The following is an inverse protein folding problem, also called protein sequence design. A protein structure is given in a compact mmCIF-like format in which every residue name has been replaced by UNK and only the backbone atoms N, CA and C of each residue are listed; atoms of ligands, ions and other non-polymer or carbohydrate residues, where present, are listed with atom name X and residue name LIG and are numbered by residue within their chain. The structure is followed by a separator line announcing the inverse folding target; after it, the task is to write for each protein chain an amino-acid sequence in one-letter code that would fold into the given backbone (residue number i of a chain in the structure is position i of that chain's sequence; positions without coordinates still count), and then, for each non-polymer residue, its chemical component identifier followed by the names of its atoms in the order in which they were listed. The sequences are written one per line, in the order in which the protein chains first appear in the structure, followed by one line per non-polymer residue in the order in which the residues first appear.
data_IF_426475562537
#
_entry.id   IF_426475562537
#
_cell.length_a   1.000
_cell.length_b   1.000
_cell.length_c   1.000
_cell.angle_alpha   90.00
_cell.angle_beta   90.00
_cell.angle_gamma   90.00
#
_symmetry.space_group_name_H-M   'P 1'
#
loop_
_entity.id
_entity.type
_entity.pdbx_description
1 polymer ?
#
# COMPACT_ATOMS: atom_id res chain seq x y z
N UNK A 1 -3.13 12.91 17.91
CA UNK A 1 -4.18 11.78 16.94
C UNK A 1 -4.96 12.97 16.76
N UNK A 2 -5.12 13.52 15.37
CA UNK A 2 -5.87 14.31 14.47
C UNK A 2 -7.09 14.01 13.87
N UNK A 3 -8.19 14.62 14.08
CA UNK A 3 -9.34 14.24 13.29
C UNK A 3 -9.30 14.29 11.95
N UNK A 4 -9.10 13.43 10.61
CA UNK A 4 -9.24 14.58 9.83
C UNK A 4 -10.70 14.39 8.76
N UNK A 5 -11.48 13.21 9.21
CA UNK A 5 -13.05 13.30 9.03
C UNK A 5 -13.49 12.47 9.70
N UNK A 6 -15.12 13.07 9.98
CA UNK A 6 -16.07 12.39 10.80
C UNK A 6 -17.72 12.68 10.16
N UNK A 7 -18.14 11.48 10.64
CA UNK A 7 -19.85 11.29 10.24
C UNK A 7 -20.62 10.48 11.14
N UNK A 8 -21.62 11.04 11.25
CA UNK A 8 -22.70 10.24 11.64
C UNK A 8 -23.95 10.26 10.68
N UNK A 9 -23.25 8.86 10.43
CA UNK A 9 -23.75 8.53 8.84
C UNK A 9 -25.24 7.79 8.69
N UNK A 10 -26.48 8.72 9.47
CA UNK A 10 -27.38 8.25 9.93
C UNK A 10 -28.49 8.07 8.99
N UNK A 11 -27.93 8.66 7.55
CA UNK A 11 -29.11 9.11 6.32
C UNK A 11 -27.88 8.61 5.35
N UNK A 12 -26.94 8.14 5.54
CA UNK A 12 -25.77 8.13 4.34
C UNK A 12 -26.87 7.11 3.28
N UNK A 13 -26.79 7.72 2.15
CA UNK A 13 -26.80 7.47 0.34
C UNK A 13 -25.86 7.12 -0.26
N UNK A 14 -25.96 6.15 -1.46
CA UNK A 14 -24.76 6.37 -2.45
C UNK A 14 -24.66 7.57 -2.97
N UNK A 15 -25.41 8.22 -3.21
CA UNK A 15 -24.41 9.80 -3.67
C UNK A 15 -24.23 10.53 -2.58
N UNK A 16 -24.16 10.48 -1.17
CA UNK A 16 -23.63 10.75 -0.31
C UNK A 16 -22.10 10.28 0.10
N UNK A 17 -22.10 8.59 -0.08
CA UNK A 17 -21.02 8.13 0.05
C UNK A 17 -19.55 9.01 -1.18
N UNK A 18 -20.29 8.85 -2.10
CA UNK A 18 -19.16 9.73 -3.02
C UNK A 18 -18.75 11.38 -2.69
N UNK A 19 -19.65 12.03 -2.25
CA UNK A 19 -19.47 13.36 -1.53
C UNK A 19 -18.65 13.15 -0.58
N UNK A 20 -18.68 12.13 0.16
CA UNK A 20 -17.84 11.92 0.88
C UNK A 20 -16.68 11.65 1.13
N UNK A 21 -16.46 10.79 0.37
CA UNK A 21 -15.15 9.82 -0.59
C UNK A 21 -14.31 11.32 -0.64
N UNK A 22 -14.61 12.10 -1.90
CA UNK A 22 -14.51 13.01 -2.52
C UNK A 22 -13.65 14.11 -1.74
N UNK A 23 -14.61 14.47 -0.50
CA UNK A 23 -14.23 15.44 0.62
C UNK A 23 -12.95 14.71 1.80
N UNK A 24 -12.79 13.51 2.20
CA UNK A 24 -11.71 12.63 2.10
C UNK A 24 -10.47 13.55 1.53
N UNK A 25 -11.01 12.62 0.14
CA UNK A 25 -9.37 13.06 -0.68
C UNK A 25 -9.12 14.63 -0.77
N UNK A 26 -10.07 15.71 -1.33
CA UNK A 26 -9.45 16.69 -0.80
C UNK A 26 -8.32 17.18 0.64
N UNK A 27 -9.30 16.61 1.64
CA UNK A 27 -8.34 16.94 3.00
C UNK A 27 -6.96 16.32 2.52
N UNK A 28 -6.75 15.34 2.61
CA UNK A 28 -5.71 14.44 2.28
C UNK A 28 -4.54 15.11 1.50
N UNK A 29 -4.82 15.55 -0.03
CA UNK A 29 -4.38 16.53 -0.70
C UNK A 29 -3.95 17.72 -0.23
N UNK A 30 -4.80 18.08 0.65
CA UNK A 30 -4.73 19.78 1.51
C UNK A 30 -3.01 18.99 2.33
N UNK A 31 -3.49 17.71 2.85
CA UNK A 31 -2.42 17.70 3.86
C UNK A 31 -1.31 17.14 3.42
N UNK A 32 -0.88 17.00 2.43
CA UNK A 32 0.69 16.66 1.16
C UNK A 32 0.45 15.15 1.31
N UNK A 33 -0.96 14.40 1.60
CA UNK A 33 0.06 12.77 1.28
C UNK A 33 0.05 12.16 -0.28
N UNK A 34 0.42 11.49 0.04
CA UNK A 34 0.84 11.11 -1.54
C UNK A 34 -0.30 10.25 -2.27
N UNK A 35 -0.12 10.50 -3.55
CA UNK A 35 -1.82 9.84 -4.43
C UNK A 35 -2.12 8.12 -3.95
N UNK A 36 -1.12 7.51 -3.47
CA UNK A 36 -0.68 6.12 -3.56
C UNK A 36 -2.24 6.64 -1.82
N UNK A 37 -1.25 6.89 -0.92
CA UNK A 37 -2.12 6.99 0.27
C UNK A 37 -3.83 7.07 0.33
N UNK A 38 -3.96 8.38 -1.00
CA UNK A 38 -5.33 8.95 -0.69
C UNK A 38 -5.65 7.65 -2.12
N UNK A 39 -5.47 6.82 -2.52
CA UNK A 39 -5.83 5.98 -3.24
C UNK A 39 -6.32 4.37 -2.24
N UNK A 40 -5.38 4.47 -1.69
CA UNK A 40 -5.85 3.41 -0.75
C UNK A 40 -6.89 4.31 0.68
N UNK A 41 -6.76 4.65 1.56
CA UNK A 41 -7.85 5.28 1.84
C UNK A 41 -9.09 5.45 1.34
N UNK A 42 -9.06 5.81 0.06
CA UNK A 42 -10.75 5.99 -0.74
C UNK A 42 -11.04 4.89 -0.70
N UNK A 43 -9.64 3.75 -1.04
CA UNK A 43 -10.96 2.61 -1.26
C UNK A 43 -11.37 1.85 -0.24
N UNK A 44 -10.57 1.68 0.95
CA UNK A 44 -10.97 1.36 2.35
C UNK A 44 -12.28 2.23 2.89
N UNK A 45 -12.09 3.16 2.77
CA UNK A 45 -13.24 3.95 3.05
C UNK A 45 -14.47 3.94 2.29
N UNK A 46 -14.16 3.78 0.92
CA UNK A 46 -15.66 3.23 0.13
C UNK A 46 -16.26 1.64 0.80
N UNK A 47 -15.60 0.45 0.78
CA UNK A 47 -15.71 -0.70 1.39
C UNK A 47 -16.68 -0.64 2.32
N UNK A 48 -15.99 0.54 3.71
CA UNK A 48 -16.49 0.68 4.95
C UNK A 48 -17.72 1.34 5.45
N UNK A 49 -17.83 2.28 4.08
CA UNK A 49 -19.29 3.24 3.88
C UNK A 49 -20.08 2.70 3.17
N UNK A 50 -19.83 1.27 1.90
CA UNK A 50 -20.84 0.69 1.56
C UNK A 50 -21.56 -0.68 3.05
N UNK A 51 -20.60 -0.96 3.58
CA UNK A 51 -20.78 -2.10 4.75
C UNK A 51 -21.67 -1.15 5.67
N UNK A 52 -21.70 0.04 5.92
CA UNK A 52 -22.00 0.87 6.83
C UNK A 52 -23.92 0.89 6.02
N UNK A 53 -23.72 0.69 5.06
CA UNK A 53 -25.08 1.39 4.05
C UNK A 53 -25.88 0.27 3.94
N UNK A 54 -25.01 -1.28 3.33
CA UNK A 54 -25.69 -2.23 3.12
C UNK A 54 -26.18 -3.24 4.16
N UNK A 55 -25.13 -3.24 4.67
CA UNK A 55 -25.16 -4.44 6.63
C UNK A 55 -25.77 -3.56 7.34
N UNK A 56 -25.76 -2.04 7.34
CA UNK A 56 -26.65 -1.72 8.71
C UNK A 56 -28.03 -2.31 9.08
N UNK A 57 -28.39 -2.35 10.76
CA UNK A 57 -29.33 -2.89 10.99
C UNK A 57 -30.56 -1.66 10.31
N UNK A 58 -30.93 -1.09 10.38
CA UNK A 58 -32.22 -0.08 9.97
C UNK A 58 -32.96 0.23 11.18
N UNK A 59 -32.30 0.57 12.58
CA UNK A 59 -33.47 0.69 13.80
C UNK A 59 -33.94 1.73 13.80
N UNK A 60 -35.32 2.13 13.04
CA UNK A 60 -35.52 2.73 13.14
C UNK A 60 -36.48 3.62 14.53
N UNK A 61 -35.79 2.52 15.92
CA UNK A 61 -36.22 2.32 17.15
C UNK A 61 -35.23 2.19 18.03
N UNK A 62 -33.65 2.54 17.63
CA UNK A 62 -32.61 2.59 18.13
C UNK A 62 -32.39 4.03 18.30
N UNK A 63 -31.57 4.81 18.91
CA UNK A 63 -30.74 5.78 18.35
C UNK A 63 -29.42 5.01 18.05
N UNK A 64 -29.28 4.39 16.86
CA UNK A 64 -28.47 4.43 16.50
C UNK A 64 -27.21 4.75 15.98
N UNK A 65 -26.47 5.10 15.87
CA UNK A 65 -25.11 6.09 15.03
C UNK A 65 -24.39 5.22 14.23
N UNK A 66 -24.73 4.94 13.33
CA UNK A 66 -23.53 4.34 12.10
C UNK A 66 -22.50 5.63 12.18
N UNK A 67 -21.32 5.38 12.39
CA UNK A 67 -20.43 6.27 12.56
C UNK A 67 -19.44 6.09 12.03
N UNK A 68 -18.43 6.94 11.14
CA UNK A 68 -17.05 6.58 10.73
C UNK A 68 -16.60 8.01 10.46
N UNK A 69 -15.49 7.77 11.00
CA UNK A 69 -14.08 8.72 11.27
C UNK A 69 -12.62 8.05 10.88
N UNK A 70 -12.09 9.22 10.44
CA UNK A 70 -10.66 8.98 10.37
C UNK A 70 -10.23 10.03 11.36
N UNK A 71 -9.10 9.44 11.31
CA UNK A 71 -7.78 9.98 12.19
C UNK A 71 -6.56 9.46 11.72
N UNK A 72 -5.67 10.64 12.22
CA UNK A 72 -3.89 10.17 11.68
C UNK A 72 -2.94 10.69 12.93
N UNK A 73 -2.47 9.98 12.76
CA UNK A 73 -0.67 10.87 13.34
C UNK A 73 0.37 10.91 12.63
N UNK A 74 1.59 11.01 13.63
CA UNK A 74 2.67 10.91 12.45
C UNK A 74 3.00 9.72 11.74
N UNK A 75 2.33 8.53 12.23
CA UNK A 75 2.87 7.05 11.70
C UNK A 75 1.78 6.47 11.27
N UNK A 76 0.72 6.50 11.71
CA UNK A 76 -0.61 5.52 10.85
C UNK A 76 -1.48 7.05 10.63
N UNK A 77 -2.52 6.25 9.59
CA UNK A 77 -3.75 6.67 9.53
C UNK A 77 -4.79 5.60 9.72
N UNK A 78 -6.15 6.22 10.67
CA UNK A 78 -7.02 4.66 11.32
C UNK A 78 -8.50 5.40 10.97
N UNK A 79 -8.73 4.56 10.05
CA UNK A 79 -10.01 4.40 9.97
C UNK A 79 -11.34 3.64 10.48
N UNK A 80 -12.27 4.41 11.23
CA UNK A 80 -12.92 3.52 12.09
C UNK A 80 -14.61 3.85 11.48
N UNK A 81 -15.16 2.51 11.82
CA UNK A 81 -15.83 2.00 11.01
C UNK A 81 -17.31 1.75 11.74
N UNK A 82 -18.00 2.18 12.57
CA UNK A 82 -19.25 1.71 13.24
C UNK A 82 -20.63 1.28 13.08
N UNK A 83 -21.11 -0.05 13.00
CA UNK A 83 -22.42 -0.35 12.86
C UNK A 83 -23.08 -1.47 13.39
N UNK A 84 -24.65 -1.22 13.25
CA UNK A 84 -25.36 -2.18 14.07
C UNK A 84 -25.70 -2.99 13.63
N UNK A 85 -25.31 -4.48 14.17
CA UNK A 85 -25.63 -5.84 13.52
C UNK A 85 -26.91 -6.64 14.41
N UNK A 86 -26.90 -7.67 14.00
CA UNK A 86 -27.74 -8.47 14.35
C UNK A 86 -27.17 -9.91 15.21
N UNK A 87 -27.06 -10.19 16.16
CA UNK A 87 -26.09 -11.48 17.02
C UNK A 87 -26.19 -11.98 16.50
N UNK A 88 -26.95 -12.83 15.31
CA UNK A 88 -26.87 -14.22 14.91
C UNK A 88 -25.66 -14.22 13.60
N UNK A 89 -25.54 -13.13 13.47
CA UNK A 89 -24.21 -12.64 12.20
C UNK A 89 -22.93 -12.17 12.73
N UNK A 90 -22.62 -11.90 14.28
CA UNK A 90 -21.89 -11.77 15.11
C UNK A 90 -20.54 -13.01 14.98
N UNK A 91 -21.05 -13.96 14.86
CA UNK A 91 -19.95 -15.13 15.04
C UNK A 91 -19.45 -15.65 13.91
N UNK A 92 -20.25 -15.39 12.72
CA UNK A 92 -19.47 -15.38 11.15
C UNK A 92 -18.70 -14.31 10.73
N UNK A 93 -19.04 -12.91 11.85
CA UNK A 93 -18.25 -11.87 11.21
C UNK A 93 -17.21 -12.44 11.80
N UNK A 94 -16.66 -12.41 13.18
CA UNK A 94 -15.54 -12.33 13.98
C UNK A 94 -15.12 -13.66 13.64
N UNK A 95 -15.17 -15.10 13.03
CA UNK A 95 -14.57 -16.09 12.68
C UNK A 95 -14.04 -15.45 11.36
N UNK A 96 -14.75 -14.86 10.26
CA UNK A 96 -14.03 -14.29 9.04
C UNK A 96 -13.66 -12.89 9.20
N UNK A 97 -12.94 -12.17 10.36
CA UNK A 97 -11.87 -11.49 10.26
C UNK A 97 -10.85 -12.29 10.96
N UNK A 98 -11.02 -13.36 11.80
CA UNK A 98 -10.07 -13.59 12.52
C UNK A 98 -9.39 -14.45 11.55
N UNK A 99 -10.37 -15.45 10.69
CA UNK A 99 -9.57 -15.80 9.25
C UNK A 99 -8.51 -15.22 8.67
N UNK A 100 -9.09 -14.00 7.99
CA UNK A 100 -8.68 -12.89 7.54
C UNK A 100 -7.08 -12.29 8.04
N UNK A 101 -7.24 -12.40 9.27
CA UNK A 101 -6.01 -11.58 10.12
C UNK A 101 -4.99 -12.98 10.40
N UNK A 102 -5.39 -14.21 10.18
CA UNK A 102 -4.65 -15.28 10.26
C UNK A 102 -3.70 -15.47 9.24
N UNK A 103 -4.44 -15.51 7.14
CA UNK A 103 -3.96 -15.33 6.46
C UNK A 103 -2.50 -14.45 6.21
N UNK A 104 -1.43 -15.60 5.36
CA UNK A 104 -1.02 -14.62 5.13
C UNK A 104 -0.99 -14.01 3.57
N UNK A 105 -0.13 -12.50 3.28
CA UNK A 105 -0.34 -11.68 2.80
C UNK A 105 -0.30 -12.90 1.27
N UNK A 106 0.52 -13.71 0.87
CA UNK A 106 0.74 -14.53 -0.61
C UNK A 106 -0.47 -15.36 -0.77
N UNK A 107 -1.42 -15.53 0.12
CA UNK A 107 -2.43 -16.65 0.45
C UNK A 107 -4.22 -15.54 -0.25
N UNK A 108 -3.56 -14.20 0.20
CA UNK A 108 -4.59 -13.54 0.12
C UNK A 108 -5.40 -13.30 -1.25
N UNK A 109 -4.26 -13.38 -1.86
CA UNK A 109 -4.77 -12.64 -3.96
C UNK A 109 -5.61 -14.43 -4.01
N UNK A 110 -4.59 -15.77 -4.04
CA UNK A 110 -5.77 -16.81 -4.35
C UNK A 110 -7.27 -16.85 -3.24
N UNK A 111 -7.12 -16.71 -2.80
CA UNK A 111 -8.21 -16.44 -1.70
C UNK A 111 -9.09 -15.92 -2.64
N UNK A 112 -8.64 -14.43 -2.57
CA UNK A 112 -9.83 -13.15 -3.45
C UNK A 112 -10.17 -13.71 -4.58
N UNK A 113 -9.55 -14.12 -5.48
CA UNK A 113 -10.08 -14.91 -6.50
C UNK A 113 -10.72 -15.95 -6.69
N UNK A 114 -10.27 -16.95 -5.74
CA UNK A 114 -11.37 -17.85 -5.58
C UNK A 114 -12.93 -17.83 -5.04
N UNK A 115 -12.69 -16.43 -4.29
CA UNK A 115 -14.04 -15.91 -3.42
C UNK A 115 -14.60 -15.49 -4.29
N UNK A 116 -14.67 -14.93 -5.27
CA UNK A 116 -15.18 -13.99 -6.65
C UNK A 116 -15.63 -14.63 -7.51
N UNK A 117 -14.66 -15.44 -7.73
CA UNK A 117 -15.80 -17.39 -8.37
C UNK A 117 -16.63 -17.59 -8.27
N UNK A 118 -16.39 -18.07 -6.88
CA UNK A 118 -17.70 -18.55 -6.41
C UNK A 118 -18.82 -17.91 -6.29
N UNK A 119 -18.90 -16.64 -5.40
CA UNK A 119 -19.79 -15.41 -5.63
C UNK A 119 -20.48 -15.50 -6.70
N UNK A 120 -19.59 -15.00 -7.75
CA UNK A 120 -20.11 -14.56 -8.99
C UNK A 120 -21.32 -15.37 -9.72
N UNK A 121 -21.70 -16.43 -8.95
CA UNK A 121 -22.93 -17.52 -9.32
C UNK A 121 -24.07 -17.24 -8.68
N UNK A 122 -24.25 -16.40 -7.54
CA UNK A 122 -25.28 -15.92 -6.80
C UNK A 122 -25.48 -14.30 -6.31
N UNK A 123 -26.60 -14.22 -6.70
CA UNK A 123 -26.60 -12.37 -7.71
C UNK A 123 -26.90 -11.93 -6.10
N UNK A 124 -26.20 -11.87 -4.98
CA UNK A 124 -26.21 -11.31 -3.80
C UNK A 124 -25.00 -10.68 -2.98
N UNK A 125 -24.53 -9.57 -3.17
CA UNK A 125 -23.52 -8.72 -2.73
C UNK A 125 -22.82 -9.76 -1.36
N UNK A 126 -21.46 -9.85 -2.14
CA UNK A 126 -21.22 -11.07 -1.07
C UNK A 126 -20.14 -10.95 0.38
N UNK A 127 -20.83 -10.53 1.21
CA UNK A 127 -20.02 -10.49 2.39
C UNK A 127 -18.77 -11.20 2.55
N UNK A 128 -17.54 -10.46 2.89
CA UNK A 128 -16.24 -10.64 3.04
C UNK A 128 -15.30 -10.30 2.06
N UNK A 129 -15.74 -10.22 0.54
CA UNK A 129 -14.82 -9.60 -0.51
C UNK A 129 -14.38 -8.10 -0.07
N UNK A 130 -15.16 -7.26 0.88
CA UNK A 130 -14.98 -6.42 0.98
C UNK A 130 -14.09 -6.25 2.60
N UNK A 131 -13.44 -7.03 3.41
CA UNK A 131 -12.89 -7.39 4.77
C UNK A 131 -11.53 -7.76 3.37
N UNK A 132 -11.63 -8.40 2.48
CA UNK A 132 -10.06 -9.21 2.16
C UNK A 132 -9.65 -8.08 1.05
N UNK A 133 -10.34 -7.22 1.20
CA UNK A 133 -9.70 -6.20 0.23
C UNK A 133 -9.25 -4.97 1.11
N UNK A 134 -10.11 -4.72 2.61
CA UNK A 134 -9.53 -3.78 3.40
C UNK A 134 -7.98 -4.53 4.13
N UNK A 135 -7.84 -5.52 4.24
CA UNK A 135 -6.96 -6.65 4.72
C UNK A 135 -5.78 -6.29 3.52
N UNK A 136 -6.13 -6.65 2.28
CA UNK A 136 -4.86 -6.54 1.33
C UNK A 136 -4.23 -4.99 1.22
N UNK A 137 -4.71 -4.19 1.50
CA UNK A 137 -4.82 -2.72 1.54
C UNK A 137 -4.28 -2.29 2.57
N UNK A 138 -4.45 -2.09 4.10
CA UNK A 138 -4.01 -1.95 5.29
C UNK A 138 -2.76 -3.20 5.64
N UNK A 139 -2.38 -4.04 4.71
CA UNK A 139 -1.74 -5.16 5.36
C UNK A 139 -1.09 -5.90 6.45
N UNK A 140 -2.56 -4.75 7.41
CA UNK A 140 -2.10 -4.86 9.41
C UNK A 140 -3.51 -5.68 9.43
N UNK A 141 -3.43 -6.22 11.20
CA UNK A 141 -4.71 -7.29 11.49
C UNK A 141 -5.84 -5.87 11.29
N UNK A 142 -7.20 -6.10 10.98
CA UNK A 142 -8.21 -5.58 11.41
C UNK A 142 -8.59 -6.32 12.97
N UNK A 143 -8.91 -5.01 13.06
CA UNK A 143 -9.16 -5.24 14.83
C UNK A 143 -10.66 -4.30 14.81
N UNK A 144 -11.43 -5.70 15.89
CA UNK A 144 -12.71 -5.36 15.63
C UNK A 144 -13.49 -5.64 17.07
N UNK A 145 -13.84 -4.19 17.36
CA UNK A 145 -14.69 -4.22 18.89
C UNK A 145 -16.22 -4.55 18.49
N UNK A 146 -16.70 -5.45 19.66
CA UNK A 146 -18.13 -5.35 19.76
C UNK A 146 -19.08 -4.89 21.17
N UNK A 147 -20.01 -4.03 21.03
CA UNK A 147 -20.55 -3.70 22.07
C UNK A 147 -21.64 -4.15 22.07
N UNK A 148 -22.32 -5.05 23.13
CA UNK A 148 -23.92 -5.37 23.25
C UNK A 148 -25.04 -4.26 22.98
N UNK A 149 -25.87 -4.22 22.79
CA UNK A 149 -27.20 -3.32 23.06
C UNK A 149 -28.30 -3.71 23.60
N UNK A 150 -28.45 -5.08 23.36
CA UNK A 150 -29.70 -6.21 23.59
C UNK A 150 -29.24 -7.51 23.19
N UNK A 151 -30.51 -8.13 23.05
CA UNK A 151 -30.36 -9.79 23.35
C UNK A 151 -30.32 -10.24 21.94
N UNK A 152 -30.52 -9.74 20.67
CA UNK A 152 -30.38 -9.97 19.48
C UNK A 152 -30.14 -8.88 18.64
N UNK A 153 -29.11 -7.92 19.08
CA UNK A 153 -28.47 -6.55 18.57
C UNK A 153 -26.88 -6.08 19.14
N UNK A 154 -26.12 -5.77 18.53
CA UNK A 154 -24.53 -5.64 18.76
C UNK A 154 -24.02 -3.91 18.17
N UNK A 155 -23.34 -3.45 18.46
CA UNK A 155 -22.63 -2.37 17.71
C UNK A 155 -21.27 -3.65 17.97
N UNK A 156 -21.07 -3.06 16.30
CA UNK A 156 -19.79 -3.64 15.60
C UNK A 156 -18.62 -2.56 15.06
N UNK A 157 -17.79 -2.71 15.44
CA UNK A 157 -16.75 -1.24 15.37
C UNK A 157 -15.24 -1.74 14.69
N UNK A 158 -15.27 -1.63 13.45
CA UNK A 158 -13.35 -1.86 12.71
C UNK A 158 -12.90 -1.19 13.20
N UNK A 159 -11.60 -1.15 13.53
CA UNK A 159 -10.45 -0.22 13.08
C UNK A 159 -9.67 -0.28 12.42
N UNK A 160 -9.00 0.36 11.51
CA UNK A 160 -8.62 -0.06 10.41
C UNK A 160 -7.00 0.60 10.43
N UNK A 161 -6.11 0.09 10.89
CA UNK A 161 -4.43 0.87 10.88
C UNK A 161 -3.94 0.83 9.37
N UNK A 162 -3.23 1.93 9.43
CA UNK A 162 -3.01 2.11 7.66
C UNK A 162 -1.61 2.98 8.31
N UNK A 163 -0.86 2.23 8.03
CA UNK A 163 0.97 2.81 8.60
C UNK A 163 1.08 3.80 7.60
N UNK A 164 1.92 4.86 7.93
CA UNK A 164 2.03 5.80 6.44
C UNK A 164 3.43 5.30 6.34
N UNK A 165 4.04 4.36 7.16
CA UNK A 165 5.80 4.20 7.19
C UNK A 165 5.96 3.25 6.16
N UNK A 166 5.33 1.73 5.97
CA UNK A 166 4.69 0.71 5.22
C UNK A 166 4.40 1.28 3.93
N UNK A 167 3.53 2.43 3.66
CA UNK A 167 3.95 2.87 2.15
C UNK A 167 4.57 3.43 1.54
N UNK A 168 5.52 4.17 2.56
CA UNK A 168 6.91 4.72 1.90
C UNK A 168 7.85 3.59 1.25
N UNK A 169 7.75 2.11 1.32
CA UNK A 169 8.78 0.66 1.06
C UNK A 169 7.88 0.46 -0.41
N UNK A 170 8.66 -0.24 -1.36
CA UNK A 170 8.28 -0.96 -1.79
C UNK A 170 9.42 -2.17 -1.89
N UNK A 171 9.03 -3.39 -2.19
CA UNK A 171 9.88 -4.31 -2.08
C UNK A 171 9.50 -5.55 -3.20
N UNK A 172 10.35 -5.98 -3.47
CA UNK A 172 10.08 -7.20 -4.67
C UNK A 172 11.51 -7.86 -3.92
N UNK A 173 11.60 -9.35 -3.60
CA UNK A 173 12.55 -10.34 -3.59
C UNK A 173 12.80 -10.74 -4.09
N UNK A 174 14.29 -11.19 -4.10
CA UNK A 174 15.56 -11.48 -5.02
C UNK A 174 15.17 -13.25 -5.37
N UNK A 175 15.14 -13.91 -6.81
CA UNK A 175 14.65 -15.30 -7.14
C UNK A 175 16.17 -15.18 -8.00
N UNK A 176 16.88 -16.13 -8.90
CA UNK A 176 17.61 -16.66 -9.32
C UNK A 176 17.83 -16.03 -10.28
N UNK A 177 16.57 -15.14 -11.10
CA UNK A 177 17.04 -14.34 -12.25
C UNK A 177 16.31 -13.34 -11.92
N UNK A 178 16.13 -12.47 -10.93
CA UNK A 178 15.49 -11.38 -10.69
C UNK A 178 16.19 -10.33 -9.16
N UNK A 179 16.57 -9.42 -9.31
CA UNK A 179 17.14 -8.49 -7.99
C UNK A 179 16.13 -8.53 -6.98
N UNK A 180 17.20 -8.41 -5.87
CA UNK A 180 16.27 -7.54 -4.52
C UNK A 180 15.96 -6.42 -4.95
N UNK A 181 14.42 -5.95 -4.87
CA UNK A 181 14.14 -4.54 -5.04
C UNK A 181 14.02 -4.10 -3.48
N UNK A 182 14.26 -3.40 -3.30
CA UNK A 182 14.23 -2.35 -1.26
C UNK A 182 14.32 -1.04 -1.54
N UNK A 183 12.93 -0.05 -1.33
CA UNK A 183 13.41 1.09 -1.69
C UNK A 183 12.45 1.15 -0.65
N UNK A 184 13.22 2.61 0.64
CA UNK A 184 12.48 3.19 1.69
C UNK A 184 13.32 4.55 1.46
N UNK A 185 11.73 5.21 1.43
CA UNK A 185 11.60 6.88 1.46
C UNK A 185 11.49 7.25 2.96
N UNK A 186 11.34 6.31 3.93
CA UNK A 186 11.20 6.62 5.29
C UNK A 186 13.23 6.60 5.67
N UNK A 187 13.97 5.94 4.87
CA UNK A 187 15.56 5.70 5.40
C UNK A 187 16.45 6.77 4.46
N UNK A 188 15.82 7.38 3.14
CA UNK A 188 16.13 7.69 2.17
C UNK A 188 17.20 6.20 1.46
N UNK A 189 16.76 5.40 1.64
CA UNK A 189 17.41 4.03 0.74
C UNK A 189 16.92 3.06 0.01
N UNK A 190 17.28 3.25 -1.12
CA UNK A 190 16.67 2.68 -2.34
C UNK A 190 18.43 1.37 -2.57
N UNK A 191 17.93 0.57 -2.27
CA UNK A 191 18.72 -0.64 -2.72
C UNK A 191 18.13 -1.49 -3.85
N UNK A 192 18.85 -1.99 -4.50
CA UNK A 192 18.75 -2.86 -5.87
C UNK A 192 20.42 -4.40 -5.52
N UNK A 193 20.18 -5.76 -5.36
CA UNK A 193 20.84 -6.52 -4.93
C UNK A 193 20.52 -8.08 -5.26
N UNK A 194 21.79 -8.42 -6.08
CA UNK A 194 21.73 -9.79 -6.62
C UNK A 194 21.61 -10.03 -7.95
N UNK A 195 20.96 -10.46 -8.98
CA UNK A 195 21.22 -11.28 -10.14
C UNK A 195 19.57 -10.42 -10.86
N UNK A 196 20.64 -9.72 -12.20
CA UNK A 196 19.18 -8.61 -12.89
C UNK A 196 19.09 -9.49 -14.28
N UNK A 197 18.31 -10.63 -14.40
CA UNK A 197 17.85 -11.45 -15.94
C UNK A 197 16.48 -12.00 -15.76
N UNK A 198 15.60 -10.95 -15.44
CA UNK A 198 13.84 -11.41 -15.49
C UNK A 198 13.94 -12.10 -17.34
N UNK A 199 12.96 -13.03 -17.44
CA UNK A 199 12.23 -13.22 -18.10
C UNK A 199 11.75 -11.88 -19.02
N UNK A 200 10.92 -11.51 -18.52
CA UNK A 200 10.64 -10.09 -18.97
C UNK A 200 11.03 -8.53 -18.41
N UNK A 201 12.08 -8.08 -18.58
CA UNK A 201 12.51 -6.98 -18.14
C UNK A 201 11.75 -5.74 -18.15
N UNK A 202 10.93 -5.58 -19.57
CA UNK A 202 10.45 -4.40 -19.14
C UNK A 202 9.02 -4.32 -18.28
N UNK A 203 8.38 -5.34 -18.21
CA UNK A 203 7.44 -5.80 -17.29
C UNK A 203 7.81 -5.80 -15.68
N UNK A 204 8.75 -6.13 -15.45
CA UNK A 204 9.36 -6.16 -14.56
C UNK A 204 9.96 -5.06 -13.83
N UNK A 205 10.34 -4.04 -14.11
CA UNK A 205 10.87 -2.85 -14.30
C UNK A 205 9.92 -2.15 -14.26
N UNK A 206 8.95 -2.00 -15.40
CA UNK A 206 7.73 -0.64 -14.83
C UNK A 206 6.51 -0.69 -13.89
N UNK A 207 6.86 -2.20 -12.76
CA UNK A 207 6.22 -1.94 -11.64
C UNK A 207 6.75 -0.98 -11.02
N UNK A 208 8.42 -0.68 -10.31
CA UNK A 208 9.68 -0.50 -10.09
C UNK A 208 9.29 1.50 -10.82
N UNK A 209 9.56 1.64 -11.68
CA UNK A 209 8.86 2.92 -12.57
C UNK A 209 8.03 3.27 -11.64
N UNK A 210 6.87 2.67 -11.77
CA UNK A 210 5.81 3.52 -11.58
C UNK A 210 5.49 3.58 -10.08
N UNK A 211 5.98 2.86 -9.10
CA UNK A 211 6.37 3.12 -7.70
C UNK A 211 6.76 4.51 -7.46
N UNK A 212 8.38 4.75 -8.06
CA UNK A 212 9.01 6.02 -8.29
C UNK A 212 7.79 7.05 -8.35
N UNK A 213 6.93 6.63 -9.95
CA UNK A 213 6.21 8.10 -10.44
C UNK A 213 4.96 8.68 -9.57
N UNK A 214 4.79 7.36 -8.75
CA UNK A 214 3.76 7.36 -7.58
C UNK A 214 4.53 8.06 -6.37
N UNK A 215 5.61 7.78 -5.89
CA UNK A 215 6.13 8.92 -4.68
C UNK A 215 6.91 9.79 -5.34
N UNK A 216 6.52 10.61 -6.35
CA UNK A 216 8.20 11.72 -6.95
C UNK A 216 8.13 12.88 -5.83
N UNK A 217 6.78 13.17 -5.12
CA UNK A 217 6.65 14.14 -4.38
C UNK A 217 7.56 14.59 -2.96
N UNK A 218 7.36 12.47 -2.73
CA UNK A 218 8.19 12.75 -1.51
C UNK A 218 9.66 12.41 -1.74
N UNK A 219 10.05 11.60 -2.96
CA UNK A 219 11.30 11.52 -3.07
C UNK A 219 12.16 13.16 -3.57
N UNK A 220 11.43 13.91 -4.12
CA UNK A 220 11.38 15.62 -4.27
C UNK A 220 11.90 15.95 -2.71
N UNK A 221 11.20 15.91 -1.67
CA UNK A 221 11.17 16.57 -0.35
C UNK A 221 12.54 15.51 0.18
N UNK A 222 13.18 14.65 -0.62
CA UNK A 222 14.32 13.79 0.70
C UNK A 222 15.46 14.81 0.38
N UNK A 223 16.35 14.96 1.93
CA UNK A 223 17.37 15.78 1.86
C UNK A 223 18.30 15.06 1.58
N UNK A 224 18.27 13.76 1.65
CA UNK A 224 19.65 12.63 1.02
C UNK A 224 18.82 11.35 0.50
N UNK A 225 19.26 11.24 -0.36
CA UNK A 225 18.59 9.47 -0.94
C UNK A 225 19.80 8.74 -1.25
N UNK A 226 20.10 7.34 -0.98
CA UNK A 226 21.48 6.89 -1.35
C UNK A 226 20.69 5.54 -2.49
N UNK A 227 21.04 5.57 -3.47
CA UNK A 227 20.98 4.37 -4.43
C UNK A 227 22.20 3.34 -4.30
N UNK A 228 21.90 2.36 -3.52
CA UNK A 228 22.79 1.23 -3.36
C UNK A 228 22.36 0.51 -4.67
N UNK A 229 23.45 0.08 -5.12
CA UNK A 229 23.63 -0.89 -5.93
C UNK A 229 24.41 -1.95 -6.31
N UNK A 230 24.30 -3.27 -5.28
CA UNK A 230 25.20 -4.42 -5.99
C UNK A 230 24.67 -5.49 -6.62
N UNK A 231 24.83 -5.69 -7.51
CA UNK A 231 24.18 -6.44 -8.94
C UNK A 231 25.85 -7.56 -9.52
N UNK A 232 25.16 -8.69 -8.98
CA UNK A 232 26.11 -9.67 -9.71
C UNK A 232 26.35 -10.30 -10.69
N UNK A 233 25.42 -9.67 -11.76
CA UNK A 233 24.94 -9.94 -13.22
C UNK A 233 24.15 -9.22 -13.62
N UNK A 234 23.84 -8.71 -15.04
CA UNK A 234 22.83 -8.06 -15.22
C UNK A 234 22.85 -7.94 -16.36
N UNK A 235 21.77 -8.40 -17.04
CA UNK A 235 21.58 -8.28 -19.22
C UNK A 235 21.11 -6.94 -19.50
N UNK A 236 21.70 -7.34 -20.86
CA UNK A 236 21.60 -5.47 -21.46
C UNK A 236 20.18 -4.97 -21.21
N UNK A 237 19.23 -5.70 -21.86
CA UNK A 237 17.90 -5.12 -21.35
C UNK A 237 17.54 -4.94 -19.93
N UNK A 238 17.74 -5.66 -19.40
CA UNK A 238 18.09 -4.87 -17.40
C UNK A 238 18.93 -3.43 -17.50
N UNK A 239 20.30 -3.67 -17.65
CA UNK A 239 20.73 -1.99 -17.77
C UNK A 239 20.26 -1.47 -18.45
N UNK A 240 19.52 -1.67 -19.74
CA UNK A 240 18.89 -0.39 -20.40
C UNK A 240 17.48 -0.05 -19.30
N UNK A 241 16.91 -0.56 -18.49
CA UNK A 241 16.21 -0.53 -17.24
C UNK A 241 16.16 0.46 -16.00
N UNK A 242 17.14 0.15 -15.77
CA UNK A 242 18.28 0.46 -14.71
C UNK A 242 18.50 2.06 -15.02
N UNK A 243 18.99 2.23 -16.11
CA UNK A 243 19.12 3.44 -16.74
C UNK A 243 18.21 4.25 -17.13
N UNK A 244 16.75 3.82 -17.05
CA UNK A 244 15.49 4.92 -17.08
C UNK A 244 15.27 4.60 -15.97
N UNK A 245 15.22 3.83 -15.11
CA UNK A 245 15.13 4.43 -13.40
C UNK A 245 15.47 5.45 -13.06
N UNK A 246 17.63 4.94 -13.16
CA UNK A 246 18.18 5.98 -12.60
C UNK A 246 17.75 7.79 -12.79
N UNK A 247 17.60 7.84 -14.22
CA UNK A 247 17.23 8.95 -15.13
C UNK A 247 16.16 9.39 -14.39
N UNK A 248 15.41 8.74 -14.02
CA UNK A 248 13.94 8.92 -13.46
C UNK A 248 13.86 9.36 -11.85
N UNK A 249 14.42 8.81 -11.35
CA UNK A 249 14.98 9.62 -9.76
C UNK A 249 16.16 10.19 -9.74
N UNK A 250 17.20 10.42 -10.53
CA UNK A 250 17.87 11.86 -10.27
C UNK A 250 17.02 12.81 -11.08
N UNK A 251 16.38 12.81 -12.33
CA UNK A 251 15.37 13.67 -12.33
C UNK A 251 14.56 14.51 -11.10
N UNK A 252 14.34 13.76 -9.84
CA UNK A 252 13.25 14.23 -9.18
C UNK A 252 14.58 15.03 -7.94
N UNK A 253 15.96 14.72 -7.66
CA UNK A 253 16.44 15.47 -6.84
C UNK A 253 17.87 14.91 -6.57
N UNK A 254 18.55 15.44 -8.22
CA UNK A 254 19.91 14.96 -8.50
C UNK A 254 21.27 15.76 -7.37
N UNK A 255 20.52 16.43 -6.67
CA UNK A 255 21.63 16.81 -5.42
C UNK A 255 21.64 15.96 -4.60
N UNK A 256 20.52 15.65 -4.05
CA UNK A 256 20.09 15.06 -2.77
C UNK A 256 20.84 13.39 -3.02
N UNK A 257 20.73 12.76 -4.17
CA UNK A 257 21.20 11.76 -4.27
C UNK A 257 22.45 11.25 -4.57
N UNK A 258 22.80 10.19 -3.72
CA UNK A 258 24.56 9.36 -3.82
C UNK A 258 23.82 8.28 -4.51
N UNK A 259 24.90 8.00 -5.45
CA UNK A 259 24.77 6.44 -5.84
C UNK A 259 25.95 5.86 -5.63
N UNK A 260 25.68 4.88 -4.80
CA UNK A 260 26.80 3.67 -4.56
C UNK A 260 26.35 2.22 -5.50
N UNK A 261 27.77 2.05 -6.17
CA UNK A 261 28.21 1.34 -6.91
C UNK A 261 28.71 0.31 -6.69
N UNK A 262 28.50 -0.97 -5.48
CA UNK A 262 28.93 -1.99 -5.11
C UNK A 262 29.38 -3.26 -6.39
N UNK A 263 30.68 -3.36 -6.55
CA UNK A 263 31.27 -4.52 -7.49
C UNK A 263 32.23 -5.15 -6.74
N UNK A 264 32.75 -6.54 -8.02
CA UNK A 264 33.96 -7.54 -7.35
C UNK A 264 34.87 -6.77 -7.55
N UNK A 265 35.74 -6.98 -6.68
CA UNK A 265 37.47 -6.61 -7.63
C UNK A 265 38.31 -7.77 -8.40
N UNK A 266 37.39 -9.10 -8.67
CA UNK A 266 37.53 -10.04 -9.36
C UNK A 266 36.55 -9.66 -10.99
N UNK A 267 35.45 -8.81 -10.91
CA UNK A 267 34.69 -9.03 -12.12
C UNK A 267 35.14 -6.82 -12.39
N UNK A 268 35.84 -6.92 -13.17
CA UNK A 268 35.82 -5.70 -13.85
C UNK A 268 34.86 -5.58 -14.66
N UNK A 269 33.90 -6.22 -14.81
CA UNK A 269 32.91 -6.14 -16.07
C UNK A 269 32.07 -5.14 -15.18
N UNK A 270 31.78 -5.75 -14.19
CA UNK A 270 30.79 -4.92 -13.53
C UNK A 270 31.22 -3.69 -13.08
N UNK A 271 32.54 -3.04 -12.79
CA UNK A 271 32.66 -1.56 -12.79
C UNK A 271 32.65 -0.61 -14.00
N UNK A 272 33.06 -1.01 -15.13
CA UNK A 272 32.88 -0.30 -16.31
C UNK A 272 31.77 -0.16 -16.45
N UNK A 273 30.52 -1.37 -16.32
CA UNK A 273 28.93 -1.04 -16.35
C UNK A 273 28.93 0.38 -15.60
N UNK A 274 28.99 -0.23 -14.06
CA UNK A 274 28.99 1.49 -13.19
C UNK A 274 29.67 2.66 -13.63
N UNK A 275 30.86 2.45 -14.29
CA UNK A 275 31.38 3.98 -14.68
C UNK A 275 31.04 4.39 -15.98
N UNK A 276 30.39 3.64 -17.00
CA UNK A 276 29.55 3.73 -18.25
C UNK A 276 28.44 4.99 -17.71
N UNK A 277 27.57 4.42 -16.40
CA UNK A 277 25.91 4.62 -16.35
C UNK A 277 26.49 6.03 -15.49
N UNK A 278 27.83 6.19 -14.77
CA UNK A 278 28.23 7.18 -13.94
C UNK A 278 28.47 8.55 -15.06
N UNK A 279 28.81 7.97 -16.07
CA UNK A 279 29.34 9.47 -17.73
C UNK A 279 28.08 9.77 -17.99
N UNK A 280 26.95 8.49 -18.58
CA UNK A 280 25.72 9.00 -19.33
C UNK A 280 24.74 9.42 -18.23
N UNK A 281 24.57 9.11 -16.92
CA UNK A 281 24.00 10.33 -16.04
C UNK A 281 24.66 11.08 -15.54
N UNK A 282 25.86 11.58 -15.94
CA UNK A 282 26.15 12.77 -15.67
C UNK A 282 26.28 13.09 -14.14
N UNK A 283 26.37 11.75 -13.21
CA UNK A 283 26.41 11.93 -11.77
C UNK A 283 27.62 10.94 -11.48
N UNK A 284 28.36 11.60 -10.40
CA UNK A 284 29.17 10.58 -10.10
C UNK A 284 29.22 10.08 -8.90
N UNK A 285 29.49 8.46 -9.47
CA UNK A 285 28.86 7.58 -7.88
C UNK A 285 30.00 7.28 -7.58
N UNK A 286 29.89 6.52 -5.94
CA UNK A 286 30.60 6.13 -4.85
C UNK A 286 30.77 4.26 -5.26
N UNK A 287 31.81 4.21 -6.21
CA UNK A 287 32.89 3.03 -6.08
C UNK A 287 32.90 2.21 -5.09
N UNK A 288 32.16 1.02 -4.95
CA UNK A 288 32.83 0.79 -3.72
C UNK A 288 33.10 -1.32 -3.75
N UNK A 289 34.63 -1.60 -3.26
CA UNK A 289 34.99 -3.21 -3.44
C UNK A 289 34.19 -4.10 -2.65
N UNK A 290 33.47 -4.78 -3.38
CA UNK A 290 32.85 -5.63 -2.04
C UNK A 290 33.99 -7.01 -1.52
N UNK A 291 33.30 -7.05 -0.20
CA UNK A 291 34.61 -7.71 0.92
C UNK A 291 34.58 -8.87 1.09
#
# INVERSE_FOLDING_TARGET
MEVLYSCDCKTITHHQIGVVLKHISDVFHAKGFSQYIIRKVYSISSECLDNILQHGYNTKTIDSKPYFEITYDEHSIYILAKNVIKNQDLEHLQHTVALMNEMRYEELKPYFQNTIKEKSMHTTGGAGVGLIMIKRKSELPIELMVESIRKDISYVTFNIELEIGTMKKFKKLATKHTPLIHFSLLSGLFTMEGVSRPENADAYYQEVLSWVEEHEQEIRALKSLVLHIELDYVNSVSLKNILRLFRLILSLNHAAITVEWVYDKEDESSREEGEELSEILKKEFVFIEKK
#
